data_IF_877418220590
#
_entry.id   IF_877418220590
#
_cell.length_a   1.000
_cell.length_b   1.000
_cell.length_c   1.000
_cell.angle_alpha   90.00
_cell.angle_beta   90.00
_cell.angle_gamma   90.00
#
_symmetry.space_group_name_H-M   'P 1'
#
loop_
_entity.id
_entity.type
_entity.pdbx_description
1 polymer ?
#
# COMPACT_ATOMS: atom_id res chain seq x y z
N UNK A 1 -18.52 -12.32 16.54
CA UNK A 1 -19.02 -11.89 15.97
C UNK A 1 -17.65 -10.92 15.99
N UNK A 2 -17.23 -10.20 16.52
CA UNK A 2 -15.85 -9.36 16.21
C UNK A 2 -14.52 -10.38 15.77
N UNK A 3 -14.08 -11.71 15.75
CA UNK A 3 -13.21 -12.65 15.58
C UNK A 3 -13.50 -12.77 13.83
N UNK A 4 -15.04 -13.09 13.93
CA UNK A 4 -15.57 -13.25 12.07
C UNK A 4 -15.33 -11.66 10.86
N UNK A 5 -15.27 -10.92 12.02
CA UNK A 5 -14.93 -9.54 10.97
C UNK A 5 -13.59 -9.60 11.14
N UNK A 6 -13.04 -9.41 11.83
CA UNK A 6 -11.37 -9.32 11.81
C UNK A 6 -10.96 -10.01 10.93
N UNK A 7 -11.05 -11.47 10.52
CA UNK A 7 -10.82 -12.25 9.39
C UNK A 7 -11.17 -11.66 8.27
N UNK A 8 -12.20 -11.14 7.54
CA UNK A 8 -12.89 -10.66 6.81
C UNK A 8 -12.38 -9.14 6.74
N UNK A 9 -11.89 -8.41 7.60
CA UNK A 9 -10.95 -7.28 7.56
C UNK A 9 -9.71 -7.19 6.99
N UNK A 10 -9.64 -8.21 7.93
CA UNK A 10 -7.66 -8.85 7.39
C UNK A 10 -7.72 -9.50 5.95
N UNK A 11 -8.63 -10.21 5.30
CA UNK A 11 -8.85 -10.02 3.96
C UNK A 11 -8.71 -9.36 3.07
N UNK A 12 -9.66 -8.44 3.27
CA UNK A 12 -9.96 -6.86 2.47
C UNK A 12 -8.52 -6.26 2.26
N UNK A 13 -8.04 -6.29 4.14
CA UNK A 13 -7.05 -5.41 3.54
C UNK A 13 -5.90 -5.80 3.13
N UNK A 14 -5.56 -7.04 2.98
CA UNK A 14 -4.63 -7.81 2.52
C UNK A 14 -4.83 -7.68 0.52
N UNK A 15 -5.76 -7.53 0.65
CA UNK A 15 -5.95 -7.59 -1.31
C UNK A 15 -6.40 -5.84 -1.37
N UNK A 16 -6.38 -5.69 -0.70
CA UNK A 16 -5.72 -3.82 -1.15
C UNK A 16 -4.04 -4.04 -1.07
N UNK A 17 -3.22 -4.78 -0.44
CA UNK A 17 -1.96 -4.30 -0.29
C UNK A 17 -1.55 -4.82 -1.26
N UNK A 18 -1.98 -6.16 -1.84
CA UNK A 18 -1.72 -6.82 -3.17
C UNK A 18 -2.09 -6.02 -4.54
N UNK A 19 -2.62 -4.82 -4.16
CA UNK A 19 -3.46 -4.03 -5.51
C UNK A 19 -2.27 -2.68 -5.58
N UNK A 20 -1.27 -2.63 -4.53
CA UNK A 20 -1.09 -1.19 -4.10
C UNK A 20 -2.04 -0.24 -3.69
N UNK A 21 -3.12 -0.61 -3.03
CA UNK A 21 -4.02 0.81 -2.66
C UNK A 21 -3.67 0.77 -1.18
N UNK A 22 -2.93 1.96 -0.68
CA UNK A 22 -2.70 2.42 0.40
C UNK A 22 -3.53 3.35 1.71
N UNK A 23 -4.58 3.54 0.98
CA UNK A 23 -5.73 4.30 1.40
C UNK A 23 -6.14 3.83 2.97
N UNK A 24 -5.48 2.44 3.52
CA UNK A 24 -6.27 2.32 4.91
C UNK A 24 -4.72 1.73 5.63
N UNK A 25 -3.80 1.37 5.14
CA UNK A 25 -2.35 1.05 5.62
C UNK A 25 -1.65 1.72 5.07
N UNK A 26 -0.47 2.98 5.61
CA UNK A 26 0.45 3.33 4.88
C UNK A 26 1.61 2.62 4.04
N UNK A 27 2.39 3.19 3.22
CA UNK A 27 3.02 2.15 2.47
C UNK A 27 4.29 2.25 3.15
N UNK A 28 4.99 0.84 2.39
CA UNK A 28 6.16 0.26 3.41
C UNK A 28 7.64 1.44 3.38
N UNK A 29 7.50 2.13 2.65
CA UNK A 29 8.41 3.06 2.05
C UNK A 29 8.11 3.59 3.06
N UNK A 30 7.47 4.69 4.38
CA UNK A 30 7.05 5.31 5.23
C UNK A 30 8.24 4.48 6.71
N UNK A 31 8.39 3.53 6.40
CA UNK A 31 8.82 3.05 7.57
C UNK A 31 9.98 2.11 7.74
N UNK A 32 10.96 1.84 8.33
CA UNK A 32 12.33 0.88 7.98
C UNK A 32 11.60 -0.82 8.16
N UNK A 33 12.52 -1.19 7.63
CA UNK A 33 12.17 -2.83 7.15
C UNK A 33 12.36 -3.50 8.32
N UNK A 34 13.62 -3.36 9.45
CA UNK A 34 13.08 -3.45 10.67
C UNK A 34 12.36 -3.41 11.26
N UNK A 35 11.32 -2.42 11.64
CA UNK A 35 10.55 -1.66 12.28
C UNK A 35 9.19 -2.80 11.83
N UNK A 36 9.13 -2.86 10.71
CA UNK A 36 8.15 -4.09 10.01
C UNK A 36 7.92 -5.26 10.12
N UNK A 37 9.23 -6.14 9.94
CA UNK A 37 9.58 -7.14 10.77
C UNK A 37 9.47 -7.57 12.23
N UNK A 38 9.93 -6.38 13.22
CA UNK A 38 9.61 -6.44 14.61
C UNK A 38 7.76 -6.35 14.72
N UNK A 39 7.43 -5.72 13.83
CA UNK A 39 5.52 -5.65 13.96
C UNK A 39 5.28 -6.90 14.25
N UNK A 40 5.72 -7.89 13.05
CA UNK A 40 5.18 -8.79 12.58
C UNK A 40 5.61 -10.12 13.69
N UNK A 41 6.45 -10.01 14.36
CA UNK A 41 6.93 -11.05 15.45
C UNK A 41 6.22 -10.43 16.48
N UNK A 42 5.75 -9.17 16.90
CA UNK A 42 5.02 -9.02 18.27
C UNK A 42 3.67 -9.08 18.13
N UNK A 43 3.13 -8.92 16.51
CA UNK A 43 1.86 -9.25 15.89
C UNK A 43 0.91 -10.86 17.02
N UNK A 44 1.50 -11.87 17.27
CA UNK A 44 0.80 -12.85 17.49
C UNK A 44 0.43 -12.73 19.20
N UNK A 45 1.36 -12.03 20.04
CA UNK A 45 1.36 -12.06 21.20
C UNK A 45 0.35 -10.89 21.40
N UNK A 46 0.62 -9.68 21.39
CA UNK A 46 -0.15 -8.60 21.14
C UNK A 46 -1.96 -9.07 20.79
N UNK A 47 -1.83 -10.03 19.98
CA UNK A 47 -3.22 -10.38 19.48
C UNK A 47 -3.50 -11.33 20.56
N UNK A 48 -3.79 -11.84 21.33
CA UNK A 48 -4.03 -12.81 22.37
C UNK A 48 -3.92 -12.07 23.48
N UNK A 49 -2.87 -10.82 23.82
CA UNK A 49 -2.85 -10.32 24.87
C UNK A 49 -4.06 -9.31 24.81
N UNK A 50 -4.30 -8.75 24.11
CA UNK A 50 -5.47 -7.74 23.76
C UNK A 50 -6.70 -8.35 24.07
N UNK A 51 -7.01 -9.51 23.29
CA UNK A 51 -8.41 -10.44 23.75
C UNK A 51 -8.44 -10.80 25.05
N UNK A 52 -7.58 -11.16 25.58
CA UNK A 52 -7.83 -11.58 27.09
C UNK A 52 -7.76 -9.99 28.11
N UNK A 53 -6.67 -8.82 27.51
CA UNK A 53 -7.18 -7.45 28.74
C UNK A 53 -8.69 -7.06 28.48
N UNK A 54 -9.59 -7.30 26.57
CA UNK A 54 -10.49 -6.99 25.96
C UNK A 54 -11.91 -7.77 26.74
N UNK A 55 -11.62 -9.19 27.07
CA UNK A 55 -12.26 -9.70 27.74
C UNK A 55 -12.22 -8.73 29.47
N UNK A 56 -11.43 -8.97 30.14
CA UNK A 56 -11.49 -8.55 31.51
C UNK A 56 -11.96 -7.55 31.54
N UNK A 57 -11.95 -6.24 30.62
CA UNK A 57 -12.28 -5.06 30.29
C UNK A 57 -14.18 -5.05 30.10
N UNK A 58 -14.19 -5.89 29.51
CA UNK A 58 -16.00 -5.88 29.22
C UNK A 58 -16.36 -6.54 30.31
N UNK A 59 -15.59 -7.19 30.80
CA UNK A 59 -16.45 -8.23 32.11
C UNK A 59 -16.56 -7.60 33.55
N UNK A 60 -15.39 -6.42 33.59
CA UNK A 60 -15.52 -5.41 34.68
C UNK A 60 -16.70 -4.08 34.09
N UNK A 61 -16.93 -3.74 33.18
CA UNK A 61 -18.29 -2.61 32.39
C UNK A 61 -19.41 -3.43 32.55
N UNK A 62 -19.29 -4.96 32.37
CA UNK A 62 -21.23 -5.64 32.42
C UNK A 62 -21.33 -5.93 33.98
N UNK A 63 -20.20 -6.02 34.64
CA UNK A 63 -20.14 -6.17 36.37
C UNK A 63 -20.70 -4.62 37.05
N UNK A 64 -20.06 -3.50 36.47
CA UNK A 64 -20.63 -2.72 36.56
C UNK A 64 -21.65 -1.77 36.57
N UNK A 65 -22.06 -2.19 35.36
CA UNK A 65 -23.56 -2.10 34.67
C UNK A 65 -24.87 -3.15 35.87
N UNK A 66 -24.39 -4.35 35.56
CA UNK A 66 -25.36 -4.86 36.78
C UNK A 66 -25.66 -4.75 37.68
N UNK A 67 -24.45 -4.32 38.71
CA UNK A 67 -24.06 -3.80 39.74
C UNK A 67 -25.26 -2.49 39.88
N UNK A 68 -25.10 -1.15 38.86
CA UNK A 68 -25.83 -0.08 39.02
C UNK A 68 -27.20 -0.31 39.02
N UNK A 69 -27.66 -1.59 37.93
CA UNK A 69 -28.85 -1.51 37.65
C UNK A 69 -29.59 -2.59 38.86
N UNK A 70 -29.02 -3.21 39.81
CA UNK A 70 -29.15 -4.03 40.58
C UNK A 70 -29.63 -3.15 41.81
N UNK A 71 -28.42 -2.17 42.13
CA UNK A 71 -29.10 -0.61 42.99
C UNK A 71 -29.94 0.10 42.51
N UNK A 72 -30.33 0.37 41.29
CA UNK A 72 -31.49 0.73 40.88
C UNK A 72 -32.93 0.08 41.21
N UNK A 73 -33.09 -1.35 41.36
CA UNK A 73 -33.87 -2.14 41.14
C UNK A 73 -34.14 -2.19 42.56
N UNK A 74 -33.13 -2.80 43.53
CA UNK A 74 -33.33 -2.46 45.02
C UNK A 74 -34.28 -1.44 45.26
N UNK A 75 -33.73 -0.13 45.19
CA UNK A 75 -34.17 1.17 45.12
C UNK A 75 -35.49 1.21 45.09
N UNK A 76 -36.01 1.09 43.73
CA UNK A 76 -36.97 1.09 42.84
C UNK A 76 -37.88 0.48 43.48
N UNK A 77 -37.98 -0.55 43.60
CA UNK A 77 -38.40 -1.56 44.26
C UNK A 77 -39.64 -1.16 45.74
N UNK A 78 -38.66 0.07 46.49
CA UNK A 78 -39.01 -0.03 47.82
C UNK A 78 -39.69 1.78 47.75
N UNK A 79 -40.12 2.55 46.61
CA UNK A 79 -40.48 3.68 46.47
C UNK A 79 -41.21 3.91 45.10
N UNK A 80 -42.03 2.64 44.88
CA UNK A 80 -42.43 2.72 43.41
C UNK A 80 -43.79 4.07 43.12
N UNK A 81 -44.26 4.02 44.31
CA UNK A 81 -45.85 5.18 44.11
C UNK A 81 -45.15 6.54 44.13
N UNK A 82 -44.02 7.26 44.76
CA UNK A 82 -43.91 8.55 45.07
C UNK A 82 -42.89 8.72 43.44
N UNK A 83 -42.14 7.75 42.68
CA UNK A 83 -41.24 7.61 42.03
C UNK A 83 -41.89 8.12 40.45
N UNK A 84 -43.54 7.71 40.58
CA UNK A 84 -43.80 7.54 39.23
C UNK A 84 -44.25 9.34 38.81
N UNK A 85 -44.48 9.85 39.70
CA UNK A 85 -44.96 11.24 40.09
C UNK A 85 -43.92 12.49 39.62
N UNK A 86 -42.56 11.98 40.11
CA UNK A 86 -41.54 12.83 39.92
C UNK A 86 -40.96 12.54 38.46
N UNK A 87 -41.51 11.11 37.88
CA UNK A 87 -41.30 11.01 36.15
C UNK A 87 -42.39 11.65 35.53
N UNK A 88 -43.63 11.90 36.07
CA UNK A 88 -44.64 12.48 35.09
C UNK A 88 -44.30 13.77 35.74
N UNK A 89 -43.18 14.18 36.86
CA UNK A 89 -43.08 16.01 36.11
C UNK A 89 -41.75 15.87 35.24
N UNK A 90 -40.80 15.63 35.29
CA UNK A 90 -39.92 15.99 34.34
C UNK A 90 -39.73 15.64 32.97
N UNK A 91 -40.88 14.63 32.29
CA UNK A 91 -40.90 14.77 30.92
C UNK A 91 -41.35 15.88 30.41
N UNK A 92 -42.10 17.06 30.54
CA UNK A 92 -42.55 18.10 30.16
C UNK A 92 -41.36 19.00 29.97
N UNK A 93 -39.81 18.53 30.86
CA UNK A 93 -38.41 19.21 30.11
C UNK A 93 -37.80 19.12 29.23
N UNK A 94 -38.15 17.53 29.24
CA UNK A 94 -37.68 16.94 27.87
C UNK A 94 -38.25 17.06 26.85
N UNK A 95 -39.50 17.32 26.92
CA UNK A 95 -40.45 17.13 25.39
C UNK A 95 -39.82 19.07 24.90
N UNK A 96 -39.84 19.82 25.89
CA UNK A 96 -39.67 21.33 25.60
C UNK A 96 -37.78 20.99 25.18
N UNK A 97 -37.22 20.56 25.60
CA UNK A 97 -35.62 20.47 24.79
C UNK A 97 -36.13 19.92 23.26
N UNK A 98 -36.57 18.75 23.18
CA UNK A 98 -36.96 18.38 21.93
C UNK A 98 -37.49 18.99 20.68
N UNK A 99 -38.65 19.86 21.35
CA UNK A 99 -39.32 21.01 20.63
C UNK A 99 -38.48 22.27 20.18
N UNK A 100 -37.51 22.68 21.35
CA UNK A 100 -36.36 23.71 21.16
C UNK A 100 -35.53 22.99 20.01
N UNK A 101 -35.18 22.00 19.98
CA UNK A 101 -33.81 21.30 18.86
C UNK A 101 -34.69 21.10 17.64
N UNK A 102 -36.01 20.63 17.57
CA UNK A 102 -36.24 20.72 16.01
C UNK A 102 -36.57 22.26 15.59
N UNK A 103 -37.30 22.98 16.68
CA UNK A 103 -37.26 24.54 16.09
C UNK A 103 -36.18 24.76 15.86
N UNK A 104 -34.79 24.58 16.36
CA UNK A 104 -34.27 25.45 15.55
C UNK A 104 -33.35 24.75 13.98
N UNK A 105 -33.86 23.21 14.31
CA UNK A 105 -33.58 23.05 12.65
C UNK A 105 -34.48 23.24 11.55
N UNK A 106 -35.67 23.82 12.17
CA UNK A 106 -36.91 24.18 11.68
C UNK A 106 -36.52 25.76 10.85
N UNK A 107 -36.46 26.33 11.67
CA UNK A 107 -35.73 28.06 11.80
C UNK A 107 -34.68 28.20 10.82
N UNK A 108 -33.38 27.47 11.02
CA UNK A 108 -32.58 27.28 10.38
C UNK A 108 -32.81 27.07 8.50
N UNK A 109 -33.84 25.96 8.87
CA UNK A 109 -34.08 25.88 6.97
C UNK A 109 -35.15 26.44 6.58
N UNK A 110 -36.41 27.01 7.15
CA UNK A 110 -36.92 27.63 6.80
C UNK A 110 -36.94 29.50 6.68
N UNK A 111 -36.96 30.08 7.33
CA UNK A 111 -36.27 31.44 8.01
C UNK A 111 -35.01 32.10 7.37
N UNK A 112 -33.96 31.17 7.78
CA UNK A 112 -32.61 31.78 7.52
C UNK A 112 -31.92 31.54 6.15
N UNK A 113 -31.98 29.95 6.11
CA UNK A 113 -31.25 30.04 4.59
C UNK A 113 -32.22 29.85 3.46
N UNK A 114 -31.67 30.36 2.15
CA UNK A 114 -31.99 31.15 1.04
C UNK A 114 -31.88 29.76 -0.13
N UNK A 115 -32.95 28.77 -0.34
CA UNK A 115 -32.56 28.14 -1.82
C UNK A 115 -32.35 26.30 -1.28
N UNK A 116 -32.39 25.76 -2.26
CA UNK A 116 -31.98 24.37 -2.51
C UNK A 116 -30.44 24.56 -2.03
N UNK A 117 -29.65 23.74 -0.97
CA UNK A 117 -28.88 22.95 -0.60
C UNK A 117 -27.23 22.94 -0.78
N UNK A 118 -27.57 23.86 -2.37
CA UNK A 118 -25.69 23.86 -3.03
C UNK A 118 -25.45 24.26 -2.44
N UNK A 119 -25.87 25.96 -2.23
CA UNK A 119 -24.82 27.03 -1.73
C UNK A 119 -24.97 27.54 -0.23
N UNK A 120 -24.28 28.20 0.49
CA UNK A 120 -24.68 28.23 1.86
C UNK A 120 -24.96 29.99 2.04
N UNK A 121 -26.22 30.21 1.90
CA UNK A 121 -26.40 32.13 1.76
C UNK A 121 -28.15 32.21 2.54
N UNK A 122 -27.28 33.04 3.51
CA UNK A 122 -28.52 33.65 4.47
C UNK A 122 -29.40 34.94 3.80
N UNK A 123 -30.47 34.50 3.93
CA UNK A 123 -31.72 35.71 3.66
C UNK A 123 -31.43 36.84 4.47
N UNK A 124 -32.03 36.83 5.75
CA UNK A 124 -32.33 37.33 7.37
C UNK A 124 -31.27 37.72 8.18
N UNK A 125 -30.22 38.13 7.63
CA UNK A 125 -29.22 37.98 8.64
C UNK A 125 -29.19 38.52 9.80
N UNK A 126 -29.99 39.45 10.08
CA UNK A 126 -30.28 40.26 11.40
C UNK A 126 -30.89 39.17 12.25
N UNK A 127 -31.78 39.00 12.04
CA UNK A 127 -33.13 37.78 12.46
C UNK A 127 -32.20 36.28 13.51
N UNK A 128 -31.17 36.23 11.90
CA UNK A 128 -30.18 35.14 12.31
C UNK A 128 -29.49 35.63 13.79
N UNK A 129 -28.65 36.74 13.65
CA UNK A 129 -28.06 36.97 15.41
C UNK A 129 -29.10 36.58 16.37
N UNK A 130 -30.44 37.90 15.91
CA UNK A 130 -30.98 38.30 17.38
C UNK A 130 -31.38 36.96 17.48
N UNK A 131 -31.86 35.29 17.06
CA UNK A 131 -32.15 34.07 17.39
C UNK A 131 -30.89 33.13 17.60
N UNK A 132 -30.04 33.59 17.53
CA UNK A 132 -28.33 32.87 17.74
C UNK A 132 -28.19 33.50 18.77
N UNK A 133 -28.81 34.48 19.34
CA UNK A 133 -28.40 35.30 20.54
C UNK A 133 -29.40 34.24 21.99
N UNK A 134 -30.50 34.77 21.14
CA UNK A 134 -31.69 33.71 22.50
C UNK A 134 -30.99 32.42 23.00
N UNK A 135 -30.90 31.57 21.60
CA UNK A 135 -30.62 30.30 21.51
C UNK A 135 -29.39 29.64 22.28
N UNK A 136 -28.01 31.26 22.09
CA UNK A 136 -26.68 30.86 22.75
C UNK A 136 -26.77 29.79 24.09
N UNK A 137 -27.76 30.14 25.45
CA UNK A 137 -27.91 29.82 26.44
C UNK A 137 -27.65 28.93 26.45
N UNK A 138 -29.62 28.19 25.70
CA UNK A 138 -30.24 26.53 25.28
C UNK A 138 -28.69 26.11 24.81
N UNK A 139 -27.96 26.39 24.05
CA UNK A 139 -27.06 25.47 23.03
C UNK A 139 -25.88 25.17 24.27
N UNK A 140 -25.56 26.01 25.33
CA UNK A 140 -24.98 25.57 26.14
C UNK A 140 -25.04 24.36 27.08
N UNK A 141 -26.43 24.25 27.29
CA UNK A 141 -26.96 23.20 28.35
C UNK A 141 -26.86 21.90 27.26
N UNK A 142 -27.22 22.22 26.15
CA UNK A 142 -27.40 20.90 24.97
C UNK A 142 -25.65 20.55 24.73
N UNK A 143 -24.48 20.97 24.75
CA UNK A 143 -23.19 21.03 24.50
C UNK A 143 -22.81 20.31 25.81
N UNK A 144 -23.23 21.08 26.97
CA UNK A 144 -22.94 19.88 28.23
C UNK A 144 -23.83 18.33 27.87
N UNK A 145 -24.63 18.24 27.73
CA UNK A 145 -25.50 16.80 27.45
C UNK A 145 -24.83 16.25 26.28
N UNK A 146 -24.17 16.77 25.47
CA UNK A 146 -23.63 15.93 23.94
C UNK A 146 -22.06 15.86 24.47
N UNK A 147 -21.40 16.86 25.79
CA UNK A 147 -20.24 16.17 25.70
C UNK A 147 -20.36 14.85 26.59
N UNK A 148 -21.10 14.80 27.52
CA UNK A 148 -21.56 13.74 28.27
C UNK A 148 -22.10 12.40 27.39
N UNK A 149 -22.33 12.54 25.93
CA UNK A 149 -23.06 11.76 25.19
C UNK A 149 -21.96 11.32 24.57
N UNK A 150 -20.63 12.26 24.39
CA UNK A 150 -19.53 11.95 23.61
C UNK A 150 -18.65 11.24 24.41
N UNK A 151 -18.64 11.40 25.98
CA UNK A 151 -18.14 10.48 26.75
C UNK A 151 -18.49 8.98 26.77
N UNK A 152 -19.71 8.72 27.00
CA UNK A 152 -20.21 7.45 26.87
C UNK A 152 -20.44 6.14 25.56
N UNK A 153 -20.68 6.81 24.96
CA UNK A 153 -20.09 6.68 23.36
C UNK A 153 -18.86 6.21 22.85
N UNK A 154 -17.61 7.02 23.32
CA UNK A 154 -16.04 6.65 23.45
C UNK A 154 -16.38 5.29 24.21
N UNK A 155 -16.88 5.42 25.43
CA UNK A 155 -16.24 4.01 26.48
C UNK A 155 -17.32 2.80 25.27
N UNK A 156 -18.12 3.32 25.11
CA UNK A 156 -18.84 1.87 24.39
C UNK A 156 -17.77 1.76 23.08
N UNK A 157 -17.61 2.31 22.01
CA UNK A 157 -16.77 2.02 21.03
C UNK A 157 -15.89 1.94 21.72
N UNK A 158 -14.81 2.69 22.50
CA UNK A 158 -13.66 1.98 23.11
C UNK A 158 -13.73 0.46 23.33
N UNK A 159 -14.56 0.37 24.47
CA UNK A 159 -14.67 -0.95 24.87
C UNK A 159 -15.25 -2.15 23.56
N UNK A 160 -15.48 -2.61 22.42
CA UNK A 160 -15.78 -3.18 21.54
C UNK A 160 -14.36 -2.81 20.79
N UNK A 161 -13.91 -2.23 20.34
CA UNK A 161 -12.81 -1.75 19.54
C UNK A 161 -11.07 -2.29 20.52
N UNK A 162 -11.32 -2.42 21.67
CA UNK A 162 -10.10 -2.56 22.59
C UNK A 162 -9.59 -3.75 22.01
N UNK A 163 -10.55 -5.16 21.96
CA UNK A 163 -10.25 -6.41 21.93
C UNK A 163 -9.52 -6.65 20.66
N UNK A 164 -9.62 -5.43 19.46
CA UNK A 164 -9.41 -5.60 18.20
C UNK A 164 -8.25 -4.98 17.30
N UNK A 165 -7.47 -5.41 16.67
CA UNK A 165 -5.86 -5.12 16.65
C UNK A 165 -6.41 -4.19 15.09
N UNK A 166 -6.87 -4.91 14.49
CA UNK A 166 -7.33 -4.29 13.17
C UNK A 166 -7.63 -2.59 12.86
N UNK A 167 -8.03 -1.81 13.80
CA UNK A 167 -8.84 -0.52 14.07
C UNK A 167 -8.05 0.22 15.24
N UNK A 168 -7.40 1.10 15.03
CA UNK A 168 -7.04 1.90 16.37
C UNK A 168 -8.17 2.67 16.72
N UNK A 169 -8.19 2.32 18.04
CA UNK A 169 -8.75 3.15 19.06
C UNK A 169 -8.15 4.82 19.11
N UNK A 170 -7.14 4.71 18.96
CA UNK A 170 -6.57 6.07 18.91
C UNK A 170 -6.92 7.19 17.57
N UNK A 171 -7.50 8.59 17.45
CA UNK A 171 -7.58 9.22 16.31
C UNK A 171 -6.05 9.44 15.54
N UNK A 172 -6.95 9.29 14.21
CA UNK A 172 -6.16 8.99 13.11
C UNK A 172 -4.30 9.78 13.43
N UNK A 173 -4.46 10.58 13.54
CA UNK A 173 -2.98 11.81 13.89
C UNK A 173 -2.69 11.11 14.89
N UNK A 174 -2.73 10.27 15.78
CA UNK A 174 -1.96 9.34 16.86
C UNK A 174 -2.21 8.00 16.76
N UNK A 175 -2.62 7.28 15.49
CA UNK A 175 -2.37 5.85 15.20
C UNK A 175 -0.60 5.28 15.42
N UNK A 176 0.12 6.66 15.24
CA UNK A 176 1.00 5.82 15.01
C UNK A 176 1.94 5.60 16.78
N UNK A 177 1.12 5.78 17.75
CA UNK A 177 1.15 5.31 19.14
C UNK A 177 0.61 4.45 19.64
N UNK A 178 -0.46 3.75 18.60
CA UNK A 178 -1.07 2.55 18.81
C UNK A 178 -0.29 1.11 18.76
N UNK A 179 0.40 0.64 19.68
CA UNK A 179 1.64 -1.00 19.74
C UNK A 179 0.65 -1.18 19.03
N UNK A 180 -0.38 -1.95 19.30
CA UNK A 180 -1.65 -3.12 18.29
C UNK A 180 -1.38 -3.19 17.00
N UNK A 181 -2.11 -1.57 16.90
CA UNK A 181 -2.29 -1.24 15.25
C UNK A 181 -1.32 -1.44 14.34
N UNK A 182 0.20 -1.01 15.37
CA UNK A 182 1.33 -0.89 14.74
C UNK A 182 1.90 -2.33 14.44
N UNK A 183 1.71 -3.38 15.18
CA UNK A 183 2.12 -4.82 15.30
C UNK A 183 1.17 -5.44 13.98
N UNK A 184 0.04 -4.69 14.06
CA UNK A 184 -1.00 -5.53 12.82
C UNK A 184 -0.91 -4.78 11.79
N UNK A 185 -0.24 -3.97 11.53
CA UNK A 185 0.51 -2.91 10.23
C UNK A 185 1.78 -3.71 9.96
N UNK A 186 2.59 -4.21 10.81
CA UNK A 186 4.08 -4.98 10.42
C UNK A 186 3.62 -6.40 9.81
N UNK A 187 3.20 -7.13 10.33
CA UNK A 187 2.01 -8.24 10.02
C UNK A 187 1.79 -8.41 8.55
N UNK A 188 0.51 -7.52 8.17
CA UNK A 188 0.00 -7.09 6.93
C UNK A 188 0.98 -7.33 5.83
N UNK A 189 1.87 -6.39 5.74
CA UNK A 189 2.81 -5.63 5.11
C UNK A 189 3.86 -7.00 5.01
N UNK A 190 4.75 -7.97 6.02
CA UNK A 190 5.04 -9.08 5.79
C UNK A 190 4.49 -10.20 5.12
N UNK A 191 3.14 -10.15 5.56
CA UNK A 191 2.36 -11.22 4.64
C UNK A 191 2.16 -11.06 3.36
N UNK A 192 1.89 -9.65 2.93
CA UNK A 192 1.78 -9.05 1.95
C UNK A 192 2.84 -9.28 0.69
N UNK A 193 4.19 -9.05 1.13
CA UNK A 193 5.68 -9.61 0.66
C UNK A 193 6.10 -10.69 0.21
N UNK A 194 5.63 -11.68 1.54
CA UNK A 194 6.00 -13.46 1.03
C UNK A 194 4.68 -14.53 0.35
N UNK A 195 3.76 -13.79 0.54
CA UNK A 195 2.57 -14.28 0.27
C UNK A 195 2.03 -13.93 -1.44
N UNK A 196 2.82 -12.75 -1.67
CA UNK A 196 1.75 -12.30 -3.41
C UNK A 196 1.53 -13.32 -4.18
N UNK A 197 0.53 -13.63 -4.36
CA UNK A 197 -0.19 -14.53 -5.13
C UNK A 197 0.21 -14.70 -6.66
N UNK A 198 0.43 -13.68 -7.55
CA UNK A 198 0.63 -13.16 -8.70
C UNK A 198 2.46 -13.92 -8.83
N UNK A 199 3.28 -13.75 -7.90
CA UNK A 199 4.70 -13.60 -7.60
C UNK A 199 4.90 -15.58 -7.65
N UNK A 200 4.37 -15.90 -6.78
CA UNK A 200 4.22 -17.40 -6.13
C UNK A 200 3.56 -18.43 -7.23
N UNK A 201 2.74 -18.02 -8.11
CA UNK A 201 2.13 -18.62 -9.48
C UNK A 201 3.29 -18.06 -10.46
N UNK A 202 3.84 -17.10 -10.70
CA UNK A 202 4.55 -16.80 -11.50
C UNK A 202 6.33 -17.93 -11.37
N UNK A 203 6.70 -17.90 -10.36
CA UNK A 203 7.84 -18.92 -9.88
C UNK A 203 7.37 -19.96 -9.69
N UNK A 204 6.42 -20.48 -9.87
CA UNK A 204 6.14 -22.08 -9.92
C UNK A 204 5.63 -22.49 -11.15
N UNK A 205 5.35 -21.47 -11.96
CA UNK A 205 5.32 -21.66 -13.55
C UNK A 205 6.45 -21.87 -14.22
N UNK A 206 7.72 -20.82 -13.67
CA UNK A 206 9.22 -21.27 -14.24
C UNK A 206 9.20 -21.50 -13.36
N UNK A 207 9.45 -22.42 -12.49
CA UNK A 207 9.84 -24.16 -12.05
C UNK A 207 9.14 -25.39 -12.65
N UNK A 208 7.99 -25.46 -12.99
CA UNK A 208 7.51 -26.16 -14.38
C UNK A 208 8.35 -26.17 -15.46
N UNK A 209 8.24 -24.98 -15.77
CA UNK A 209 8.58 -25.09 -17.24
C UNK A 209 10.16 -25.64 -16.99
N UNK A 210 11.03 -25.22 -16.37
CA UNK A 210 12.16 -25.31 -16.49
C UNK A 210 12.46 -27.11 -16.05
N UNK A 211 11.22 -28.04 -14.86
CA UNK A 211 11.43 -28.64 -15.15
C UNK A 211 10.72 -29.76 -16.49
N UNK A 212 10.22 -29.32 -17.11
CA UNK A 212 9.70 -30.07 -18.60
C UNK A 212 10.77 -29.88 -19.54
N UNK A 213 11.82 -28.96 -19.40
CA UNK A 213 12.60 -28.35 -20.59
C UNK A 213 13.78 -29.75 -19.81
N UNK A 214 13.43 -29.75 -19.05
CA UNK A 214 14.97 -30.96 -18.67
C UNK A 214 14.82 -32.33 -18.70
N UNK A 215 13.31 -32.55 -18.36
CA UNK A 215 12.76 -34.01 -19.20
C UNK A 215 12.70 -34.11 -20.54
N UNK A 216 12.08 -33.25 -20.98
CA UNK A 216 12.31 -33.04 -22.71
C UNK A 216 13.86 -33.36 -23.05
N UNK A 217 14.83 -32.56 -22.15
CA UNK A 217 16.31 -32.55 -22.74
C UNK A 217 16.60 -34.13 -22.33
N UNK A 218 16.13 -34.59 -20.95
CA UNK A 218 16.69 -36.05 -20.99
C UNK A 218 16.23 -37.32 -21.94
N UNK A 219 14.86 -36.92 -22.43
CA UNK A 219 14.54 -38.06 -23.14
C UNK A 219 15.15 -38.15 -24.28
N UNK A 220 15.12 -37.07 -25.07
CA UNK A 220 16.02 -36.62 -26.33
C UNK A 220 17.45 -37.24 -26.38
N UNK A 221 18.05 -36.81 -25.32
CA UNK A 221 19.33 -38.00 -24.70
C UNK A 221 19.13 -39.19 -24.77
N UNK A 222 17.85 -39.60 -24.31
CA UNK A 222 17.83 -41.32 -23.93
C UNK A 222 17.74 -41.69 -25.44
N UNK A 223 16.81 -40.68 -26.79
CA UNK A 223 16.26 -41.49 -27.79
C UNK A 223 18.22 -41.46 -28.96
N UNK A 224 18.92 -40.79 -28.70
CA UNK A 224 19.66 -40.72 -29.33
C UNK A 224 20.95 -41.72 -28.88
N UNK A 225 21.23 -42.11 -27.37
CA UNK A 225 21.42 -43.33 -26.78
C UNK A 225 20.97 -44.73 -27.19
N UNK A 226 19.77 -44.61 -27.57
CA UNK A 226 19.40 -45.90 -28.62
C UNK A 226 19.58 -45.92 -30.03
N UNK A 227 19.17 -45.00 -30.00
CA UNK A 227 19.45 -45.42 -31.96
C UNK A 227 20.84 -45.48 -32.44
N UNK A 228 21.95 -44.92 -31.19
CA UNK A 228 23.42 -45.00 -31.71
C UNK A 228 24.21 -46.50 -31.50
N UNK A 229 23.04 -47.36 -30.67
CA UNK A 229 23.20 -48.69 -30.61
C UNK A 229 22.94 -49.81 -31.56
N UNK A 230 22.42 -49.16 -32.93
CA UNK A 230 21.25 -50.01 -33.61
C UNK A 230 22.22 -49.72 -35.40
N UNK A 231 23.49 -49.00 -35.28
CA UNK A 231 23.65 -49.05 -36.60
C UNK A 231 25.05 -49.43 -36.56
N UNK A 232 25.32 -50.72 -36.95
CA UNK A 232 26.44 -51.02 -37.36
C UNK A 232 25.52 -51.40 -38.86
N UNK A 233 26.22 -51.42 -39.92
CA UNK A 233 26.45 -51.47 -41.65
C UNK A 233 25.76 -50.56 -42.16
N UNK A 234 26.46 -50.11 -42.95
CA UNK A 234 26.01 -49.53 -44.27
C UNK A 234 25.62 -48.19 -44.54
N UNK A 235 26.79 -47.74 -45.11
CA UNK A 235 27.10 -45.95 -45.86
C UNK A 235 25.85 -46.02 -46.81
N UNK A 236 25.39 -44.97 -46.69
CA UNK A 236 24.58 -44.42 -48.13
C UNK A 236 24.31 -42.75 -47.41
N UNK A 237 25.02 -41.72 -47.59
CA UNK A 237 24.59 -39.96 -47.94
C UNK A 237 23.24 -40.18 -48.12
N UNK A 238 22.49 -39.38 -47.60
CA UNK A 238 20.91 -39.03 -47.30
C UNK A 238 21.45 -38.28 -45.96
N UNK A 239 20.94 -36.44 -46.21
CA UNK A 239 21.22 -35.56 -45.18
C UNK A 239 19.51 -35.59 -44.03
N UNK A 240 19.66 -36.28 -43.24
CA UNK A 240 19.21 -36.74 -42.46
C UNK A 240 19.10 -35.59 -41.30
N UNK A 241 19.23 -34.52 -41.17
CA UNK A 241 18.93 -33.34 -40.35
C UNK A 241 18.17 -34.02 -39.50
N UNK A 242 18.25 -34.06 -38.02
CA UNK A 242 17.43 -34.03 -36.98
C UNK A 242 16.73 -32.66 -36.94
N UNK A 243 15.44 -32.33 -36.70
CA UNK A 243 14.82 -30.73 -36.85
C UNK A 243 15.11 -30.20 -35.31
N UNK A 244 16.28 -29.63 -35.51
CA UNK A 244 16.65 -28.20 -34.17
C UNK A 244 15.42 -28.19 -34.53
N UNK A 245 14.44 -27.83 -33.11
CA UNK A 245 13.15 -27.18 -33.61
C UNK A 245 14.08 -25.33 -33.31
N UNK A 246 14.17 -24.87 -34.26
CA UNK A 246 14.77 -23.18 -33.97
C UNK A 246 14.46 -22.67 -34.06
N UNK A 247 14.77 -22.34 -33.07
CA UNK A 247 14.65 -21.25 -31.88
C UNK A 247 14.21 -19.66 -32.06
N UNK A 248 14.38 -19.50 -33.21
CA UNK A 248 14.18 -18.54 -34.28
C UNK A 248 12.61 -18.11 -34.47
N UNK A 249 11.74 -19.38 -34.29
CA UNK A 249 10.18 -19.40 -34.29
C UNK A 249 9.63 -19.06 -32.98
N UNK A 250 10.41 -19.02 -31.69
CA UNK A 250 10.08 -18.98 -30.42
C UNK A 250 9.90 -17.59 -30.00
N UNK A 251 11.51 -17.14 -30.87
CA UNK A 251 11.99 -15.47 -30.76
C UNK A 251 11.24 -14.64 -31.02
N UNK A 252 10.35 -15.03 -32.76
CA UNK A 252 9.54 -14.16 -33.36
C UNK A 252 7.96 -14.11 -32.72
N UNK A 253 7.59 -15.11 -32.13
CA UNK A 253 6.33 -15.21 -31.31
C UNK A 253 6.00 -14.20 -30.22
N UNK A 254 7.77 -14.39 -29.63
CA UNK A 254 8.07 -13.60 -28.32
C UNK A 254 7.91 -12.28 -28.82
N UNK A 255 8.41 -11.69 -29.35
CA UNK A 255 8.44 -10.78 -30.30
C UNK A 255 7.41 -9.48 -30.65
N UNK A 256 6.45 -10.60 -31.44
CA UNK A 256 4.85 -10.36 -31.13
C UNK A 256 3.88 -9.59 -30.45
N UNK A 257 4.20 -10.37 -29.45
CA UNK A 257 3.57 -10.72 -28.16
C UNK A 257 4.07 -9.56 -27.44
N UNK A 258 4.81 -9.07 -27.11
CA UNK A 258 5.65 -8.10 -26.65
C UNK A 258 4.81 -6.71 -27.82
N UNK A 259 5.34 -6.55 -28.65
CA UNK A 259 4.68 -5.19 -29.38
C UNK A 259 2.80 -5.56 -29.37
N UNK A 260 2.49 -6.66 -29.56
CA UNK A 260 1.12 -6.71 -29.04
C UNK A 260 0.35 -6.33 -27.62
N UNK A 261 1.30 -6.20 -26.61
CA UNK A 261 1.03 -6.14 -25.14
C UNK A 261 1.44 -4.35 -25.42
N UNK A 262 2.34 -3.53 -25.73
CA UNK A 262 2.98 -2.24 -26.19
C UNK A 262 2.11 -1.47 -26.56
N UNK A 263 1.67 -1.66 -28.05
CA UNK A 263 0.30 -1.20 -28.78
C UNK A 263 -0.77 -0.96 -27.49
N UNK A 264 -1.28 -2.23 -26.96
CA UNK A 264 -2.93 -1.97 -26.26
C UNK A 264 -2.27 -1.08 -24.41
N UNK A 265 -0.83 -0.88 -24.11
CA UNK A 265 -0.70 -0.25 -22.92
C UNK A 265 0.23 0.87 -23.15
N UNK A 266 -0.35 2.27 -23.29
CA UNK A 266 0.43 2.66 -23.84
C UNK A 266 1.60 3.83 -22.74
N UNK A 267 0.65 3.07 -21.54
CA UNK A 267 1.84 3.60 -20.44
C UNK A 267 3.31 2.95 -20.47
N UNK A 268 3.19 1.64 -20.59
CA UNK A 268 4.01 0.63 -20.49
C UNK A 268 5.10 1.28 -21.13
N UNK A 269 5.06 1.58 -22.68
CA UNK A 269 5.61 1.90 -23.20
C UNK A 269 6.66 3.34 -22.65
N UNK A 270 5.96 4.19 -22.23
CA UNK A 270 7.03 4.97 -21.59
C UNK A 270 7.92 4.66 -20.50
N UNK A 271 7.46 4.21 -19.63
CA UNK A 271 8.17 3.50 -18.75
C UNK A 271 9.31 2.82 -19.23
N UNK A 272 9.30 1.78 -20.32
CA UNK A 272 9.85 0.50 -20.70
C UNK A 272 11.29 1.71 -21.48
N UNK A 273 10.92 2.68 -22.05
CA UNK A 273 11.59 3.49 -22.65
C UNK A 273 12.63 4.15 -22.43
N UNK A 274 12.35 5.03 -20.95
CA UNK A 274 12.71 5.34 -19.77
C UNK A 274 13.70 4.94 -19.27
N UNK A 275 13.42 3.17 -19.28
CA UNK A 275 14.44 2.70 -18.03
C UNK A 275 15.39 2.20 -18.97
N UNK A 276 15.09 1.82 -20.03
CA UNK A 276 16.47 1.48 -21.02
C UNK A 276 17.22 2.30 -21.18
N UNK A 277 16.75 3.36 -21.20
CA UNK A 277 17.69 4.56 -21.47
C UNK A 277 18.26 4.94 -20.35
N UNK A 278 18.19 4.82 -19.10
CA UNK A 278 18.50 5.04 -17.85
C UNK A 278 19.66 3.83 -18.01
N UNK A 279 19.51 2.77 -17.73
CA UNK A 279 20.38 1.43 -18.34
C UNK A 279 21.23 1.69 -19.14
N UNK A 280 21.02 1.94 -20.40
CA UNK A 280 22.34 2.18 -21.57
C UNK A 280 23.37 3.49 -21.27
N UNK A 281 22.52 4.10 -20.38
CA UNK A 281 23.22 5.53 -19.61
C UNK A 281 24.37 5.16 -18.41
N UNK A 282 23.49 3.95 -17.29
CA UNK A 282 24.59 3.91 -16.23
C UNK A 282 25.63 3.07 -16.74
N UNK A 283 25.31 1.82 -17.93
CA UNK A 283 26.55 0.84 -18.53
C UNK A 283 27.26 1.84 -19.05
N UNK A 284 27.46 3.02 -19.56
CA UNK A 284 28.27 3.61 -20.00
C UNK A 284 28.85 4.29 -19.25
N UNK A 285 28.67 4.92 -18.23
CA UNK A 285 29.41 5.34 -17.03
C UNK A 285 29.52 3.92 -15.84
N UNK A 286 30.11 3.04 -16.27
CA UNK A 286 29.93 1.76 -15.44
C UNK A 286 29.47 1.31 -14.06
N UNK A 287 28.64 2.25 -14.10
CA UNK A 287 27.55 2.10 -12.76
C UNK A 287 26.78 0.87 -12.65
N UNK A 288 27.00 0.26 -11.22
CA UNK A 288 25.87 -1.29 -11.23
C UNK A 288 24.50 -0.50 -11.07
N UNK A 289 23.77 -0.64 -11.19
CA UNK A 289 22.20 -0.44 -11.14
C UNK A 289 21.52 -1.61 -10.20
N UNK A 290 21.26 -0.60 -8.88
CA UNK A 290 20.62 -1.51 -8.26
C UNK A 290 19.08 -1.47 -8.36
N UNK A 291 18.86 -2.75 -8.30
CA UNK A 291 17.74 -3.83 -8.22
C UNK A 291 16.58 -2.72 -7.47
N UNK A 292 15.78 -2.00 -8.01
CA UNK A 292 14.58 -0.93 -7.33
C UNK A 292 13.26 -0.87 -8.31
N UNK A 293 12.38 -1.15 -7.97
CA UNK A 293 10.55 -1.05 -8.13
C UNK A 293 10.88 0.88 -8.69
N UNK A 294 11.23 1.22 -8.15
CA UNK A 294 11.14 2.91 -9.20
C UNK A 294 11.99 2.81 -10.29
N UNK A 295 11.56 4.22 -11.31
CA UNK A 295 11.79 4.23 -12.37
C UNK A 295 13.50 5.17 -12.05
N UNK A 296 14.45 4.50 -12.54
CA UNK A 296 16.09 5.44 -12.59
C UNK A 296 15.90 6.56 -12.90
N UNK A 297 15.67 7.59 -12.08
CA UNK A 297 15.71 9.41 -12.31
C UNK A 297 17.03 9.62 -12.96
N UNK A 298 17.53 10.76 -13.65
CA UNK A 298 18.82 11.03 -13.71
C UNK A 298 19.25 11.77 -12.38
N UNK A 299 18.90 12.08 -11.26
CA UNK A 299 19.09 12.55 -10.27
C UNK A 299 19.50 11.50 -9.30
N UNK A 300 19.44 9.96 -9.16
CA UNK A 300 19.75 8.74 -8.68
C UNK A 300 21.11 8.28 -9.49
N UNK A 301 20.95 8.15 -10.96
CA UNK A 301 22.54 7.96 -11.20
C UNK A 301 23.54 9.35 -11.00
N UNK A 302 23.44 10.23 -11.01
CA UNK A 302 24.02 11.40 -9.90
C UNK A 302 24.60 11.21 -9.10
N UNK A 303 23.53 10.89 -7.83
CA UNK A 303 23.91 9.77 -6.79
C UNK A 303 24.77 8.85 -6.62
N UNK A 304 24.81 8.29 -7.44
CA UNK A 304 25.52 6.74 -7.73
C UNK A 304 26.94 7.40 -8.26
N UNK A 305 26.84 7.62 -8.97
CA UNK A 305 28.13 8.24 -9.49
C UNK A 305 28.86 8.88 -8.12
N UNK A 306 28.42 10.09 -7.46
CA UNK A 306 28.91 10.99 -6.48
C UNK A 306 29.85 9.59 -5.55
N UNK A 307 28.53 8.48 -5.31
CA UNK A 307 28.92 7.44 -4.27
C UNK A 307 30.09 6.49 -4.70
N UNK A 308 30.26 6.28 -5.81
CA UNK A 308 31.14 6.04 -6.73
C UNK A 308 32.77 6.85 -6.06
N UNK A 309 32.73 7.80 -6.89
CA UNK A 309 33.65 8.74 -6.41
C UNK A 309 34.34 8.85 -4.98
N UNK A 310 33.46 9.19 -3.89
CA UNK A 310 33.55 9.06 -2.70
C UNK A 310 34.79 7.49 -2.53
N UNK A 311 34.36 6.11 -3.33
CA UNK A 311 34.50 5.08 -2.83
C UNK A 311 35.74 4.80 -3.44
N UNK A 312 36.36 5.55 -4.74
CA UNK A 312 37.41 5.43 -5.31
C UNK A 312 38.75 6.56 -5.09
N UNK A 313 38.13 7.94 -4.13
CA UNK A 313 38.91 8.74 -3.49
C UNK A 313 39.70 8.09 -2.34
N UNK A 314 38.69 6.82 -1.63
CA UNK A 314 38.62 6.68 -0.27
C UNK A 314 40.04 5.26 -0.03
N UNK A 315 40.54 4.77 -1.22
CA UNK A 315 41.90 4.21 -1.18
C UNK A 315 43.21 5.15 -0.56
N UNK A 316 43.74 4.76 0.64
CA UNK A 316 44.50 5.39 0.74
C UNK A 316 45.91 4.98 0.28
N UNK A 317 46.68 5.80 -0.75
CA UNK A 317 48.04 5.95 -1.16
C UNK A 317 48.66 5.79 0.35
N UNK A 318 50.26 5.18 0.40
CA UNK A 318 50.58 4.95 1.58
C UNK A 318 51.75 6.37 1.33
N UNK A 319 51.48 7.12 2.39
CA UNK A 319 52.30 8.18 2.42
C UNK A 319 51.74 9.56 3.40
N UNK A 320 52.35 10.18 4.16
CA UNK A 320 52.39 11.11 4.71
C UNK A 320 51.21 11.69 5.54
N UNK A 321 51.31 11.45 6.99
CA UNK A 321 51.29 12.46 7.88
C UNK A 321 49.52 13.50 8.42
N UNK A 322 49.50 13.28 9.55
CA UNK A 322 48.31 13.97 10.15
C UNK A 322 48.72 15.34 10.43
N UNK A 323 47.38 16.35 10.32
CA UNK A 323 47.24 17.34 11.56
C UNK A 323 45.78 18.15 11.16
N UNK A 324 44.99 17.86 11.71
CA UNK A 324 44.37 18.60 12.29
C UNK A 324 42.94 19.27 11.71
N UNK A 325 41.85 19.29 12.33
CA UNK A 325 40.65 19.95 12.67
C UNK A 325 39.38 19.86 11.50
N UNK A 326 38.11 20.01 12.66
CA UNK A 326 36.73 19.66 12.11
C UNK A 326 35.99 21.16 11.92
N UNK A 327 35.03 21.26 11.53
CA UNK A 327 33.69 20.78 12.49
C UNK A 327 32.72 20.27 11.38
N UNK A 328 31.42 19.54 12.40
CA UNK A 328 30.35 19.18 12.33
C UNK A 328 29.62 19.37 11.12
N UNK A 329 29.14 19.02 10.04
CA UNK A 329 27.50 18.80 9.78
C UNK A 329 27.10 17.59 9.37
N UNK A 330 26.02 16.97 9.74
CA UNK A 330 24.58 16.37 8.90
C UNK A 330 25.16 14.71 8.63
N UNK A 331 25.05 13.99 9.86
CA UNK A 331 24.93 12.83 9.67
C UNK A 331 23.05 12.10 9.36
N UNK A 332 22.98 12.13 8.06
CA UNK A 332 22.04 11.24 7.92
C UNK A 332 22.44 9.67 7.96
N UNK A 333 21.79 9.21 8.50
CA UNK A 333 21.37 7.48 8.97
C UNK A 333 21.05 6.85 7.92
N UNK A 334 22.19 6.31 7.19
CA UNK A 334 21.98 4.89 6.01
C UNK A 334 21.65 3.71 6.86
N UNK A 335 20.63 2.75 7.21
CA UNK A 335 20.92 1.48 7.80
C UNK A 335 21.74 0.66 7.10
N UNK A 336 22.61 0.05 7.39
CA UNK A 336 23.38 -0.98 6.78
C UNK A 336 22.47 -2.35 7.01
N UNK A 337 22.46 -2.94 5.37
CA UNK A 337 21.54 -3.92 5.17
C UNK A 337 22.52 -5.34 4.71
N UNK A 338 22.93 -5.84 5.59
CA UNK A 338 23.62 -7.06 6.17
C UNK A 338 23.93 -7.87 4.13
N UNK A 339 25.30 -7.68 3.91
CA UNK A 339 26.32 -8.81 3.26
C UNK A 339 26.30 -9.90 3.85
N UNK A 340 24.87 -10.87 3.37
CA UNK A 340 24.87 -12.09 3.07
C UNK A 340 25.91 -12.69 2.40
N UNK A 341 26.72 -13.19 2.46
CA UNK A 341 28.12 -13.97 1.48
C UNK A 341 27.64 -15.13 1.53
N UNK A 342 27.48 -15.78 -0.21
CA UNK A 342 27.40 -16.86 -0.77
C UNK A 342 27.37 -17.17 -2.30
N UNK A 343 28.36 -17.67 -2.75
CA UNK A 343 28.62 -18.56 -4.00
C UNK A 343 28.62 -18.19 -5.09
N UNK A 344 29.66 -17.64 -5.38
CA UNK A 344 30.32 -18.14 -7.16
C UNK A 344 29.64 -19.14 -7.31
N UNK A 345 28.80 -18.89 -8.66
CA UNK A 345 28.49 -20.01 -9.90
C UNK A 345 28.56 -18.91 -11.13
N UNK A 346 29.61 -19.19 -12.48
CA UNK A 346 29.47 -18.37 -13.63
C UNK A 346 28.66 -19.14 -13.98
N UNK A 347 27.29 -18.06 -14.39
CA UNK A 347 26.27 -18.58 -15.51
C UNK A 347 25.36 -17.14 -15.80
N UNK A 348 25.98 -16.19 -15.92
CA UNK A 348 25.26 -14.66 -16.56
C UNK A 348 25.77 -14.10 -17.32
N UNK A 349 26.53 -14.92 -18.50
CA UNK A 349 26.31 -14.10 -20.47
C UNK A 349 25.15 -14.25 -20.82
N UNK A 350 23.92 -13.27 -20.74
CA UNK A 350 23.16 -13.06 -21.52
C UNK A 350 23.86 -12.22 -23.01
N UNK A 351 23.89 -13.29 -23.80
CA UNK A 351 24.39 -13.00 -25.72
C UNK A 351 23.29 -11.90 -26.18
N UNK A 352 24.67 -10.51 -26.08
CA UNK A 352 24.67 -9.17 -26.40
C UNK A 352 23.90 -8.94 -27.79
N UNK A 353 24.34 -10.03 -28.86
CA UNK A 353 24.29 -9.85 -30.03
C UNK A 353 22.83 -9.70 -30.56
N UNK A 354 21.80 -10.31 -29.94
CA UNK A 354 20.50 -10.37 -30.47
C UNK A 354 19.72 -8.71 -30.28
N UNK A 355 20.29 -8.24 -29.53
CA UNK A 355 19.47 -6.24 -29.64
C UNK A 355 20.33 -5.50 -30.38
N UNK A 356 21.66 -5.59 -31.24
CA UNK A 356 21.55 -4.48 -32.33
C UNK A 356 20.19 -4.47 -33.38
N UNK A 357 19.93 -5.79 -34.01
CA UNK A 357 19.22 -6.00 -35.24
C UNK A 357 18.15 -5.30 -34.74
N UNK A 358 17.59 -4.99 -33.74
CA UNK A 358 16.09 -4.26 -33.87
C UNK A 358 16.43 -2.60 -33.64
N UNK A 359 17.61 -1.99 -33.96
CA UNK A 359 17.44 -0.85 -34.08
C UNK A 359 17.87 -0.30 -35.03
N UNK A 360 17.83 -1.11 -36.57
CA UNK A 360 18.09 -1.39 -37.77
C UNK A 360 16.80 -0.84 -38.29
N UNK A 361 15.55 -1.94 -37.86
CA UNK A 361 14.26 -2.10 -38.20
C UNK A 361 13.85 -0.79 -38.36
N UNK A 362 13.83 0.20 -37.09
CA UNK A 362 13.06 1.21 -36.74
C UNK A 362 13.95 2.50 -37.84
N UNK A 363 15.03 2.06 -38.15
CA UNK A 363 15.66 3.21 -38.95
C UNK A 363 15.18 3.68 -40.05
N UNK A 364 14.86 2.12 -41.22
CA UNK A 364 13.93 1.77 -41.99
C UNK A 364 12.99 2.31 -42.61
N UNK A 365 12.13 2.87 -41.36
CA UNK A 365 10.78 3.52 -41.05
C UNK A 365 10.63 4.93 -41.33
N UNK A 366 11.58 5.47 -41.42
CA UNK A 366 11.55 6.85 -41.89
C UNK A 366 11.47 7.49 -43.06
N UNK A 367 10.39 6.95 -43.82
CA UNK A 367 9.79 7.66 -45.02
C UNK A 367 8.48 8.00 -44.15
N UNK A 368 8.13 9.57 -43.77
CA UNK A 368 7.25 10.31 -43.79
C UNK A 368 7.62 11.81 -43.43
N UNK A 369 8.45 12.50 -43.18
CA UNK A 369 8.50 13.61 -42.31
C UNK A 369 8.42 14.38 -44.03
N UNK A 370 7.36 15.10 -44.00
CA UNK A 370 7.35 16.20 -44.70
C UNK A 370 7.59 17.98 -44.08
N UNK A 371 7.68 18.79 -44.39
CA UNK A 371 8.55 19.99 -43.48
C UNK A 371 7.52 21.18 -44.14
N UNK A 372 7.53 21.81 -42.96
CA UNK A 372 7.18 23.31 -42.45
C UNK A 372 6.00 23.81 -43.25
N UNK A 373 5.15 24.37 -42.55
CA UNK A 373 4.45 25.37 -42.96
C UNK A 373 3.67 26.15 -41.74
N UNK A 374 4.17 27.05 -42.36
CA UNK A 374 3.77 28.65 -41.13
C UNK A 374 2.21 29.07 -41.51
N UNK A 375 1.52 29.65 -40.31
CA UNK A 375 0.20 30.24 -40.50
C UNK A 375 -0.67 30.17 -39.26
N UNK A 376 -0.31 31.34 -38.60
CA UNK A 376 -1.62 31.89 -37.32
C UNK A 376 -2.98 32.06 -38.10
N UNK A 377 -3.36 31.28 -36.89
CA UNK A 377 -5.13 32.07 -36.27
C UNK A 377 -5.71 30.54 -35.38
N UNK A 378 -6.12 31.68 -34.57
CA UNK A 378 -7.84 31.59 -33.82
C UNK A 378 -7.97 29.90 -32.78
N UNK A 379 -7.72 30.59 -31.50
CA UNK A 379 -8.94 29.97 -30.78
C UNK A 379 -9.90 28.89 -30.79
N UNK A 380 -10.47 27.74 -30.28
CA UNK A 380 -11.36 27.76 -29.28
C UNK A 380 -11.40 26.27 -28.86
N UNK A 381 -11.77 26.42 -27.23
CA UNK A 381 -11.99 25.49 -26.43
C UNK A 381 -13.31 24.57 -26.85
N UNK A 382 -13.99 23.14 -26.28
CA UNK A 382 -14.60 22.88 -26.13
C UNK A 382 -14.41 21.98 -24.51
N UNK A 383 -15.11 22.59 -23.41
CA UNK A 383 -16.14 22.11 -23.08
C UNK A 383 -16.41 20.55 -22.40
#
# INVERSE_FOLDING_TARGET
>A
MNILHMMASFRSNLFAMYRGDFKVIPPPSSKSAVWLCTGCIKYSGFQVGFLVWGYIVMWLILFAITFILSMMIDGYLAELVEEIKTICQTWPGVLVAMVLLVLQGLLARFVFLQGSASFLRLDNRNSYFIFAYFMFFYNIFLGVVSCLLRILKAVVIGAVFLARLDSSTLPRRFEAWDSGLSAYTGFVHMEAAHTHPVLNVFVRLLVSLNRTKRLDGLARALDVHITSNDSDINDSQDDQSCPRRNPVGVTAKFKWFLVYTLLHNPQIRLYRQGYIQSVKKARQDGLRVPISDRPIVQFDLTQLRTAQGESDQAIPSPGQDATVSGPATHLVHVPSSVVVSGGTSDADDIDVDMIEDLEDIEDSSGFLRDPMGSGDTELLMPV
#
